data_IF_741223342483
#
_entry.id   IF_741223342483
#
_cell.length_a   1.000
_cell.length_b   1.000
_cell.length_c   1.000
_cell.angle_alpha   90.00
_cell.angle_beta   90.00
_cell.angle_gamma   90.00
#
_symmetry.space_group_name_H-M   'P 1'
#
loop_
_entity.id
_entity.type
_entity.pdbx_description
1 polymer ?
#
# COMPACT_ATOMS: atom_id res chain seq x y z
N UNK A 1 10.67 3.21 22.37
CA UNK A 1 12.16 2.71 22.01
C UNK A 1 12.77 2.65 23.24
N UNK A 2 13.58 1.65 23.80
CA UNK A 2 14.74 1.57 24.77
C UNK A 2 15.80 3.32 24.50
N UNK A 3 15.85 3.82 23.38
CA UNK A 3 16.64 4.44 23.36
C UNK A 3 15.28 6.41 24.00
N UNK A 4 14.53 6.39 23.87
CA UNK A 4 13.40 7.28 24.27
C UNK A 4 13.51 7.38 25.65
N UNK A 5 13.03 5.97 25.89
CA UNK A 5 13.40 5.77 28.08
C UNK A 5 14.54 6.47 28.63
N UNK A 6 15.82 6.00 28.20
CA UNK A 6 16.79 6.61 28.22
C UNK A 6 17.24 8.14 28.42
N UNK A 7 16.11 8.71 26.97
CA UNK A 7 16.48 9.95 26.76
C UNK A 7 15.13 10.39 26.57
N UNK A 8 14.37 11.23 27.70
CA UNK A 8 13.58 11.34 27.69
C UNK A 8 13.17 12.79 27.17
N UNK A 9 13.92 13.56 26.53
CA UNK A 9 13.82 15.11 25.79
C UNK A 9 14.04 14.77 24.68
N UNK A 10 13.88 13.15 23.91
CA UNK A 10 13.70 13.26 22.96
C UNK A 10 12.03 13.15 22.55
N UNK A 11 11.93 14.06 21.41
CA UNK A 11 10.32 14.23 21.06
C UNK A 11 9.71 13.28 20.44
N UNK A 12 8.72 13.10 20.26
CA UNK A 12 8.05 12.16 19.69
C UNK A 12 8.27 11.60 18.49
N UNK A 13 7.73 12.77 18.06
CA UNK A 13 8.19 13.08 16.21
C UNK A 13 9.84 14.05 16.20
N UNK A 14 10.77 12.78 16.33
CA UNK A 14 12.43 13.58 16.01
C UNK A 14 13.02 13.40 14.93
N UNK A 15 14.37 13.19 15.08
CA UNK A 15 15.41 12.68 13.56
C UNK A 15 15.22 11.61 13.90
N UNK A 16 14.85 10.56 14.31
CA UNK A 16 14.88 9.19 14.18
C UNK A 16 14.03 8.79 13.20
N UNK A 17 12.95 9.99 13.06
CA UNK A 17 11.62 9.80 12.07
C UNK A 17 11.41 10.15 10.95
N UNK A 18 12.97 10.73 10.51
CA UNK A 18 13.38 11.36 9.44
C UNK A 18 13.06 10.25 8.44
N UNK A 19 13.19 9.93 7.52
CA UNK A 19 13.26 9.30 5.91
C UNK A 19 14.53 8.60 5.96
N UNK A 20 14.53 7.36 6.17
CA UNK A 20 15.96 7.15 6.01
C UNK A 20 17.36 7.75 6.42
N UNK A 21 16.89 8.32 7.57
CA UNK A 21 18.09 8.48 8.08
C UNK A 21 19.25 7.89 8.65
N UNK A 22 18.25 6.52 9.47
CA UNK A 22 19.51 5.50 9.84
C UNK A 22 19.96 4.64 8.25
N UNK A 23 19.73 5.00 7.38
CA UNK A 23 20.77 4.20 6.30
C UNK A 23 21.93 4.84 6.05
N UNK A 24 22.02 6.35 6.56
CA UNK A 24 23.45 7.10 7.33
C UNK A 24 23.99 6.57 8.03
N UNK A 25 24.36 5.85 8.57
CA UNK A 25 24.82 5.55 10.52
C UNK A 25 25.27 6.66 10.95
N UNK A 26 26.40 7.19 10.16
CA UNK A 26 27.06 8.88 10.38
C UNK A 26 26.31 10.38 10.99
N UNK A 27 25.45 10.37 9.97
CA UNK A 27 24.79 11.24 10.11
C UNK A 27 24.00 11.51 11.48
N UNK A 28 22.65 10.05 11.51
CA UNK A 28 22.47 9.87 12.52
C UNK A 28 22.86 9.88 13.86
N UNK A 29 24.06 9.38 14.04
CA UNK A 29 25.27 9.42 15.28
C UNK A 29 25.76 11.09 15.71
N UNK A 30 26.10 11.50 13.90
CA UNK A 30 26.65 13.20 14.88
C UNK A 30 25.31 13.63 15.48
N UNK A 31 23.93 13.32 14.79
CA UNK A 31 23.03 14.44 15.62
C UNK A 31 22.84 13.91 16.64
N UNK A 32 23.27 12.76 17.25
CA UNK A 32 22.60 12.15 18.38
C UNK A 32 23.44 12.31 19.21
N UNK A 33 25.42 12.72 18.76
CA UNK A 33 26.43 13.02 19.92
C UNK A 33 26.10 14.20 20.35
N UNK A 34 25.75 15.07 19.22
CA UNK A 34 25.54 16.48 19.30
C UNK A 34 24.15 16.86 20.09
N UNK A 35 23.56 16.01 20.93
CA UNK A 35 22.50 15.99 21.25
C UNK A 35 21.28 16.73 20.40
N UNK A 36 21.46 16.89 18.69
CA UNK A 36 20.15 17.32 18.20
C UNK A 36 19.30 16.19 17.91
N UNK A 37 17.98 16.39 19.27
CA UNK A 37 17.18 15.45 18.81
C UNK A 37 15.54 15.91 18.14
N UNK A 38 15.41 17.44 18.02
CA UNK A 38 15.02 17.95 17.33
C UNK A 38 14.71 18.00 15.99
N UNK A 39 14.53 17.91 14.87
CA UNK A 39 14.52 17.75 13.31
C UNK A 39 14.67 18.63 13.04
N UNK A 40 14.12 20.35 13.35
CA UNK A 40 14.05 21.38 13.20
C UNK A 40 15.59 22.25 13.79
N UNK A 41 16.40 21.44 14.77
CA UNK A 41 17.64 21.85 15.28
C UNK A 41 18.64 21.52 14.03
N UNK A 42 18.69 20.92 13.50
CA UNK A 42 19.53 20.40 12.71
C UNK A 42 20.53 21.61 11.68
N UNK A 43 21.56 21.71 11.90
CA UNK A 43 22.07 22.25 11.14
C UNK A 43 22.14 22.71 9.70
N UNK A 44 21.85 23.80 9.28
CA UNK A 44 21.77 24.35 8.04
C UNK A 44 22.39 23.56 6.61
N UNK A 45 24.01 23.30 7.37
CA UNK A 45 25.50 22.75 6.67
C UNK A 45 25.26 21.35 6.43
N UNK A 46 24.30 20.76 7.16
CA UNK A 46 23.68 19.18 7.64
C UNK A 46 23.10 18.93 6.09
N UNK A 47 24.11 18.19 4.68
CA UNK A 47 23.95 17.64 4.19
C UNK A 47 22.56 16.53 3.92
N UNK A 48 21.17 16.86 3.68
CA UNK A 48 20.20 16.25 3.34
C UNK A 48 19.88 15.68 2.00
N UNK A 49 18.73 14.71 1.82
CA UNK A 49 18.08 14.56 0.59
C UNK A 49 17.31 15.37 0.39
N UNK A 50 16.58 15.73 -0.55
CA UNK A 50 15.14 16.62 -0.95
C UNK A 50 14.18 16.09 0.04
N UNK A 51 13.93 14.85 -0.35
CA UNK A 51 12.89 13.81 0.56
C UNK A 51 13.53 14.19 2.04
N UNK A 52 14.44 14.07 3.07
CA UNK A 52 14.71 14.79 4.31
C UNK A 52 14.35 16.37 4.46
N UNK A 53 14.38 16.80 3.40
CA UNK A 53 14.73 18.58 3.34
C UNK A 53 12.88 18.94 3.48
N UNK A 54 12.24 18.29 2.26
CA UNK A 54 10.84 18.46 2.47
C UNK A 54 10.24 18.34 3.78
N UNK A 55 10.54 16.76 3.87
CA UNK A 55 9.98 16.48 5.59
C UNK A 55 9.85 17.51 6.42
N UNK A 56 11.30 17.74 6.56
CA UNK A 56 11.26 19.23 7.35
C UNK A 56 10.94 20.34 7.34
N UNK A 57 10.80 20.57 6.08
CA UNK A 57 10.08 21.71 5.43
C UNK A 57 8.72 21.98 5.80
N UNK A 58 7.72 20.55 5.30
CA UNK A 58 6.17 20.92 5.84
C UNK A 58 6.43 20.53 7.05
N UNK A 59 6.85 19.71 7.95
CA UNK A 59 6.83 19.66 9.42
C UNK A 59 6.81 21.12 10.27
N UNK A 60 8.10 22.13 9.47
CA UNK A 60 8.41 23.33 10.21
C UNK A 60 7.09 24.44 9.76
N UNK A 61 6.78 24.20 8.61
CA UNK A 61 5.48 25.15 8.26
C UNK A 61 3.95 24.55 8.85
N UNK A 62 3.66 23.63 9.43
CA UNK A 62 2.43 23.23 9.29
C UNK A 62 1.45 23.10 8.02
N UNK A 63 2.15 22.95 6.70
CA UNK A 63 1.22 23.03 5.28
C UNK A 63 2.08 22.48 4.57
N UNK A 64 1.22 21.33 3.77
CA UNK A 64 1.86 20.62 2.74
C UNK A 64 2.46 21.24 0.99
N UNK A 65 3.15 20.80 1.01
CA UNK A 65 3.75 21.36 -0.48
C UNK A 65 2.86 20.69 -1.49
N UNK A 66 2.75 21.15 -2.01
CA UNK A 66 2.11 20.46 -3.57
C UNK A 66 2.39 20.90 -5.13
N UNK A 67 2.93 19.99 -5.69
CA UNK A 67 3.59 20.09 -6.57
C UNK A 67 2.18 19.96 -7.99
N UNK A 68 1.42 20.71 -8.25
CA UNK A 68 0.28 21.06 -9.28
C UNK A 68 0.85 20.02 -10.32
N UNK A 69 2.02 20.68 -11.59
CA UNK A 69 2.20 19.66 -12.75
C UNK A 69 2.68 18.56 -12.25
N UNK A 70 3.59 18.46 -11.44
CA UNK A 70 3.88 16.80 -11.75
C UNK A 70 2.63 16.21 -10.79
N UNK A 71 1.93 16.49 -9.97
CA UNK A 71 0.20 15.68 -9.79
C UNK A 71 -0.22 15.67 -10.91
N UNK A 72 -0.28 16.33 -12.31
CA UNK A 72 -0.89 16.27 -13.55
C UNK A 72 -0.13 14.98 -14.53
N UNK A 73 1.26 15.71 -14.30
CA UNK A 73 2.10 14.19 -15.50
C UNK A 73 1.64 13.11 -14.95
N UNK A 74 1.69 12.89 -13.70
CA UNK A 74 1.18 11.43 -13.12
C UNK A 74 -0.03 10.72 -13.42
N UNK A 75 -1.00 12.08 -13.45
CA UNK A 75 -2.49 11.02 -13.57
C UNK A 75 -3.47 11.26 -14.55
N UNK A 76 -2.88 12.72 -15.52
CA UNK A 76 -3.47 13.30 -16.89
C UNK A 76 -3.69 12.04 -17.70
N UNK A 77 -2.55 10.95 -17.72
CA UNK A 77 -2.79 9.92 -18.79
C UNK A 77 -3.38 8.81 -18.75
N UNK A 78 -3.87 8.64 -17.49
CA UNK A 78 -4.33 7.18 -17.50
C UNK A 78 -5.92 6.88 -18.08
N UNK A 79 -5.47 5.94 -18.78
CA UNK A 79 -6.35 4.98 -19.82
C UNK A 79 -7.80 4.66 -18.64
N UNK A 80 -8.47 4.76 -18.54
CA UNK A 80 -10.15 4.16 -18.34
C UNK A 80 -9.91 3.56 -19.32
N UNK A 81 -11.10 1.96 -18.31
CA UNK A 81 -11.43 2.21 -16.70
C UNK A 81 -10.36 1.90 -16.39
N UNK A 82 -10.28 2.78 -14.72
CA UNK A 82 -9.42 2.85 -13.90
C UNK A 82 -9.67 1.22 -12.88
N UNK A 83 -8.63 0.39 -12.99
CA UNK A 83 -8.76 -0.72 -11.42
C UNK A 83 -8.02 -0.25 -10.62
N UNK A 84 -8.80 -0.13 -9.75
CA UNK A 84 -7.61 -0.08 -8.30
C UNK A 84 -7.78 -1.28 -7.37
N UNK A 85 -6.69 -1.63 -7.36
CA UNK A 85 -6.75 -3.23 -7.35
C UNK A 85 -5.21 -3.58 -6.17
N UNK A 86 -5.87 -4.83 -5.56
CA UNK A 86 -4.86 -5.20 -4.29
C UNK A 86 -5.47 -6.66 -3.98
N UNK A 87 -3.74 -7.04 -3.24
CA UNK A 87 -3.71 -8.77 -3.34
C UNK A 87 -3.64 -9.01 -1.57
N UNK A 88 -4.31 -10.00 -1.12
CA UNK A 88 -3.99 -10.17 0.03
C UNK A 88 -2.79 -11.65 -0.13
N UNK A 89 -2.35 -11.82 0.58
CA UNK A 89 -1.12 -13.16 0.32
C UNK A 89 -1.02 -14.17 1.73
N UNK A 90 -0.82 -15.02 1.60
CA UNK A 90 -0.17 -16.07 3.02
C UNK A 90 1.44 -16.61 2.12
N UNK A 91 2.12 -16.29 2.79
CA UNK A 91 3.40 -16.64 2.35
C UNK A 91 4.05 -17.90 3.53
N UNK A 92 3.97 -18.46 3.62
CA UNK A 92 4.23 -19.70 4.62
C UNK A 92 6.35 -19.90 4.31
N UNK A 93 7.02 -20.08 5.50
CA UNK A 93 8.50 -20.80 5.83
C UNK A 93 8.09 -22.17 5.65
N UNK A 94 6.92 -22.84 5.41
CA UNK A 94 7.06 -24.53 4.85
C UNK A 94 5.41 -24.73 3.79
N UNK A 95 5.53 -25.00 3.02
CA UNK A 95 4.92 -24.91 1.35
C UNK A 95 3.62 -25.35 2.21
N UNK A 96 2.36 -24.57 2.05
CA UNK A 96 1.09 -24.78 2.49
C UNK A 96 0.47 -26.01 1.51
N UNK A 97 0.94 -26.23 0.14
CA UNK A 97 0.51 -26.77 -1.01
C UNK A 97 1.45 -27.29 -1.66
N UNK A 98 1.47 -28.61 -2.62
CA UNK A 98 2.23 -29.01 -3.40
C UNK A 98 2.52 -28.02 -4.38
N UNK A 99 3.59 -28.14 -4.86
CA UNK A 99 4.36 -27.31 -5.86
C UNK A 99 4.36 -25.84 -5.84
N UNK A 100 4.32 -25.39 -4.15
CA UNK A 100 4.90 -24.09 -3.94
C UNK A 100 6.32 -24.34 -2.55
N UNK A 101 7.00 -22.98 -3.56
CA UNK A 101 8.55 -22.60 -2.52
C UNK A 101 8.02 -22.24 -1.23
N UNK A 102 9.43 -22.38 -0.40
CA UNK A 102 9.23 -21.88 0.77
C UNK A 102 9.17 -20.21 0.68
N UNK A 103 8.32 -19.58 1.51
CA UNK A 103 7.53 -18.25 0.95
C UNK A 103 7.22 -17.89 -0.18
N UNK A 104 6.55 -18.15 -0.72
CA UNK A 104 6.11 -18.33 -1.84
C UNK A 104 4.78 -17.80 -2.14
N UNK A 105 4.27 -16.65 -2.45
CA UNK A 105 3.11 -15.76 -1.89
C UNK A 105 1.82 -16.83 -2.58
N UNK A 106 0.71 -17.18 -1.80
CA UNK A 106 -0.09 -17.49 -2.06
C UNK A 106 -1.43 -16.68 -2.12
N UNK A 107 -1.57 -16.19 -3.56
CA UNK A 107 -2.80 -15.18 -3.36
C UNK A 107 -4.32 -15.59 -3.03
N UNK A 108 -4.52 -15.56 -1.45
CA UNK A 108 -6.09 -15.91 -0.88
C UNK A 108 -7.33 -14.88 -1.40
N UNK A 109 -6.69 -13.88 -1.48
CA UNK A 109 -7.88 -12.59 -1.66
C UNK A 109 -7.21 -11.44 -3.03
N UNK A 110 -8.63 -10.90 -3.49
CA UNK A 110 -8.12 -9.90 -4.05
C UNK A 110 -9.39 -8.68 -3.95
N UNK A 111 -9.12 -7.60 -4.14
CA UNK A 111 -10.51 -6.89 -4.29
C UNK A 111 -10.17 -5.65 -5.33
N UNK A 112 -10.79 -5.24 -5.98
CA UNK A 112 -11.12 -4.59 -7.55
C UNK A 112 -12.06 -3.80 -7.50
N UNK A 113 -12.22 -2.37 -7.62
CA UNK A 113 -12.95 -1.12 -8.05
C UNK A 113 -12.61 -1.22 -9.17
N UNK A 114 -13.72 -0.92 -9.86
CA UNK A 114 -13.59 -0.74 -11.43
C UNK A 114 -14.31 1.09 -11.40
N UNK A 115 -13.08 1.77 -12.00
CA UNK A 115 -14.03 3.15 -12.53
C UNK A 115 -14.28 3.43 -13.93
N UNK A 116 -15.60 3.54 -14.92
CA UNK A 116 -15.59 3.40 -16.28
C UNK A 116 -14.91 4.85 -17.27
N UNK A 117 -15.48 5.69 -16.22
CA UNK A 117 -15.34 7.15 -16.11
C UNK A 117 -15.21 8.16 -14.89
N UNK A 118 -14.81 9.27 -15.34
CA UNK A 118 -14.62 10.01 -14.20
C UNK A 118 -16.44 10.57 -13.68
N UNK A 119 -16.38 10.55 -12.52
CA UNK A 119 -17.73 11.07 -11.92
C UNK A 119 -18.91 9.97 -11.88
N UNK A 120 -18.98 8.59 -12.80
CA UNK A 120 -19.76 7.32 -13.13
C UNK A 120 -19.18 6.62 -11.35
N UNK A 121 -20.54 6.35 -11.47
CA UNK A 121 -20.45 5.06 -10.12
C UNK A 121 -19.63 3.72 -10.20
N UNK A 122 -18.39 3.70 -9.31
CA UNK A 122 -17.74 2.16 -9.53
C UNK A 122 -18.66 0.80 -9.50
N UNK A 123 -17.69 0.27 -9.85
CA UNK A 123 -18.15 -1.19 -9.24
C UNK A 123 -17.17 -1.79 -8.40
N UNK A 124 -17.67 -2.50 -7.63
CA UNK A 124 -16.76 -3.47 -7.04
C UNK A 124 -16.73 -5.23 -7.43
N UNK A 125 -15.96 -5.76 -7.31
CA UNK A 125 -15.56 -7.40 -6.98
C UNK A 125 -14.35 -7.80 -6.36
N UNK A 126 -14.83 -8.45 -5.12
CA UNK A 126 -14.13 -9.00 -4.28
C UNK A 126 -13.94 -10.73 -4.44
N UNK A 127 -13.00 -10.99 -4.31
CA UNK A 127 -12.63 -12.73 -4.54
C UNK A 127 -12.46 -13.01 -2.80
N UNK A 128 -12.77 -14.12 -2.09
CA UNK A 128 -11.90 -14.65 -0.93
C UNK A 128 -12.06 -16.35 -0.88
N UNK A 129 -11.04 -16.58 -0.59
CA UNK A 129 -10.74 -18.45 -0.97
C UNK A 129 -11.05 -18.77 0.13
N UNK A 130 -11.88 -19.38 0.68
CA UNK A 130 -12.48 -20.06 1.71
C UNK A 130 -12.02 -21.16 2.37
N UNK A 131 -11.31 -22.15 1.73
CA UNK A 131 -11.03 -23.02 1.72
C UNK A 131 -9.94 -23.33 2.34
N UNK A 132 -9.08 -24.41 2.67
CA UNK A 132 -7.58 -24.56 2.89
C UNK A 132 -7.34 -25.48 1.86
N UNK A 133 -7.22 -24.74 0.27
CA UNK A 133 -6.32 -25.36 -0.72
C UNK A 133 -6.30 -24.28 -1.67
N UNK A 134 -5.10 -24.40 -2.43
CA UNK A 134 -4.56 -24.18 -3.32
C UNK A 134 -5.36 -22.42 -3.90
N UNK A 135 -5.70 -21.52 -4.41
CA UNK A 135 -6.47 -20.56 -4.76
C UNK A 135 -5.96 -20.07 -6.26
N UNK A 136 -5.03 -20.72 -6.89
CA UNK A 136 -3.97 -19.79 -7.86
C UNK A 136 -5.14 -19.86 -9.13
N UNK A 137 -5.42 -21.09 -9.33
CA UNK A 137 -6.62 -21.44 -10.83
C UNK A 137 -7.93 -20.32 -10.61
N UNK A 138 -8.49 -20.41 -9.43
CA UNK A 138 -9.89 -19.37 -9.28
C UNK A 138 -9.36 -17.82 -9.17
N UNK A 139 -8.17 -17.47 -8.74
CA UNK A 139 -7.66 -16.17 -8.66
C UNK A 139 -7.55 -15.58 -10.17
N UNK A 140 -6.38 -16.68 -11.01
CA UNK A 140 -6.40 -16.26 -12.39
C UNK A 140 -7.57 -16.40 -13.28
N UNK A 141 -8.32 -17.20 -13.15
CA UNK A 141 -9.34 -16.66 -14.25
C UNK A 141 -10.70 -15.98 -13.45
N UNK A 142 -10.55 -15.27 -12.57
CA UNK A 142 -11.59 -14.12 -11.70
C UNK A 142 -10.61 -12.78 -12.46
N UNK A 143 -9.26 -12.79 -12.50
CA UNK A 143 -8.61 -11.43 -12.84
C UNK A 143 -8.54 -11.23 -14.69
N UNK A 144 -8.71 -12.37 -15.39
CA UNK A 144 -9.36 -12.54 -16.38
C UNK A 144 -10.08 -12.44 -17.29
N UNK A 145 -11.55 -12.59 -16.14
CA UNK A 145 -12.83 -12.57 -16.33
C UNK A 145 -12.95 -10.90 -16.16
N UNK A 146 -12.27 -9.78 -15.18
CA UNK A 146 -12.81 -9.20 -15.01
C UNK A 146 -12.09 -7.85 -15.25
N UNK A 147 -10.46 -7.90 -15.52
CA UNK A 147 -9.71 -7.14 -15.75
C UNK A 147 -9.56 -6.82 -17.72
N UNK A 148 -10.10 -6.27 -18.22
CA UNK A 148 -10.06 -6.20 -19.90
C UNK A 148 -9.15 -5.36 -20.67
N UNK A 149 -8.95 -5.66 -21.48
CA UNK A 149 -7.68 -5.32 -22.19
C UNK A 149 -7.29 -4.18 -22.79
N UNK A 150 -7.93 -3.17 -21.91
CA UNK A 150 -7.71 -1.92 -21.58
C UNK A 150 -7.63 -1.04 -20.38
N UNK A 151 -7.06 0.05 -20.33
CA UNK A 151 -7.61 0.44 -18.96
C UNK A 151 -6.36 0.71 -18.32
N UNK A 152 -6.16 1.56 -17.16
CA UNK A 152 -4.73 1.20 -15.94
C UNK A 152 -5.62 0.47 -14.84
N UNK A 153 -4.20 -0.47 -14.13
CA UNK A 153 -4.24 -0.85 -13.06
C UNK A 153 -3.76 -0.54 -12.26
N UNK A 154 -4.85 0.14 -11.38
CA UNK A 154 -3.78 1.12 -10.15
C UNK A 154 -3.61 0.40 -8.96
N UNK A 155 -2.45 0.53 -8.61
CA UNK A 155 -2.20 -0.46 -7.30
C UNK A 155 -1.20 0.77 -6.25
N UNK A 156 -1.26 0.70 -5.38
CA UNK A 156 -0.04 0.99 -4.08
C UNK A 156 0.90 0.56 -3.84
N UNK A 157 2.00 0.66 -4.66
CA UNK A 157 3.27 -0.43 -4.45
C UNK A 157 3.28 -1.56 -5.57
N UNK A 158 3.34 -1.04 -6.79
CA UNK A 158 3.08 -1.73 -7.92
C UNK A 158 3.93 -2.93 -7.91
N UNK A 159 5.00 -3.29 -7.10
CA UNK A 159 5.57 -4.11 -7.30
C UNK A 159 5.49 -5.38 -6.23
N UNK A 160 4.75 -5.08 -5.79
CA UNK A 160 4.12 -6.11 -5.39
C UNK A 160 3.36 -6.88 -5.77
N UNK A 161 2.40 -6.22 -6.75
CA UNK A 161 1.41 -7.04 -7.60
C UNK A 161 1.95 -7.41 -8.28
N UNK A 162 2.37 -6.40 -9.27
CA UNK A 162 3.21 -7.09 -10.29
C UNK A 162 4.11 -8.51 -10.05
N UNK A 163 5.46 -8.63 -8.95
CA UNK A 163 5.29 -10.10 -8.35
C UNK A 163 4.58 -11.35 -8.23
N UNK A 164 3.01 -10.65 -7.44
CA UNK A 164 1.64 -11.90 -7.63
C UNK A 164 1.74 -12.34 -8.81
N UNK A 165 1.40 -11.15 -9.48
CA UNK A 165 0.72 -11.90 -10.98
C UNK A 165 2.23 -12.61 -12.07
N UNK A 166 3.77 -12.56 -11.64
CA UNK A 166 4.30 -13.16 -12.32
C UNK A 166 4.66 -14.59 -11.51
N UNK A 167 4.46 -14.66 -10.18
CA UNK A 167 4.50 -15.93 -9.35
C UNK A 167 3.12 -16.86 -10.34
N UNK A 168 2.35 -16.17 -10.21
CA UNK A 168 0.64 -16.61 -10.46
C UNK A 168 0.78 -17.19 -12.11
N UNK A 169 0.96 -16.57 -13.29
CA UNK A 169 1.69 -16.76 -14.61
C UNK A 169 2.62 -18.02 -14.77
N UNK A 170 3.48 -17.91 -14.01
CA UNK A 170 4.38 -19.36 -13.55
C UNK A 170 3.94 -20.11 -13.28
N UNK A 171 2.68 -20.21 -12.67
CA UNK A 171 2.21 -21.19 -11.96
C UNK A 171 0.91 -22.37 -12.68
N UNK A 172 0.62 -20.51 -13.49
CA UNK A 172 -0.92 -21.15 -14.30
C UNK A 172 -0.48 -20.31 -15.45
N UNK A 173 0.26 -21.54 -16.02
CA UNK A 173 0.65 -21.49 -17.60
C UNK A 173 -0.12 -21.02 -18.70
N UNK A 174 -1.32 -21.31 -18.23
CA UNK A 174 -2.70 -20.72 -19.34
C UNK A 174 -3.24 -19.57 -19.06
N UNK A 175 -2.85 -19.12 -17.88
CA UNK A 175 -3.01 -17.53 -17.81
C UNK A 175 -2.19 -16.62 -17.87
N UNK A 176 -0.58 -16.95 -18.33
CA UNK A 176 0.35 -16.04 -18.41
C UNK A 176 0.32 -15.25 -19.18
N UNK A 177 0.09 -15.36 -20.14
CA UNK A 177 -0.72 -13.77 -21.15
C UNK A 177 -0.91 -12.69 -20.31
N UNK A 178 -2.43 -13.08 -20.04
CA UNK A 178 -3.16 -12.54 -18.86
C UNK A 178 -2.50 -11.83 -18.01
N UNK A 179 -1.54 -12.52 -17.08
CA UNK A 179 -1.13 -11.87 -15.80
C UNK A 179 0.16 -10.96 -16.39
N UNK A 180 0.83 -11.39 -17.55
CA UNK A 180 1.78 -10.21 -18.18
C UNK A 180 1.23 -8.56 -18.88
N UNK A 181 0.26 -9.23 -19.32
CA UNK A 181 -0.82 -8.03 -19.74
C UNK A 181 -1.26 -7.02 -18.91
N UNK A 182 -1.75 -7.63 -17.38
CA UNK A 182 -2.44 -7.27 -16.14
C UNK A 182 -1.02 -6.06 -15.38
N UNK A 183 0.84 -6.96 -16.01
CA UNK A 183 1.43 -6.02 -15.44
C UNK A 183 1.83 -4.79 -16.34
N UNK A 184 1.33 -4.91 -17.24
CA UNK A 184 1.72 -4.17 -18.58
C UNK A 184 0.94 -2.67 -18.01
N UNK A 185 -0.24 -2.93 -17.94
CA UNK A 185 -1.16 -1.55 -17.34
C UNK A 185 -1.26 -1.42 -16.14
N UNK A 186 -0.39 -1.73 -15.37
CA UNK A 186 0.31 -1.31 -13.82
C UNK A 186 0.48 0.05 -13.48
N UNK A 187 0.31 0.76 -12.85
CA UNK A 187 0.28 2.18 -12.59
C UNK A 187 0.43 2.06 -11.26
N UNK A 188 1.70 2.79 -10.63
CA UNK A 188 1.68 3.03 -8.94
C UNK A 188 1.24 4.34 -8.32
N UNK A 189 0.11 4.01 -7.74
CA UNK A 189 -0.49 5.59 -7.34
C UNK A 189 0.29 6.37 -6.15
N UNK A 190 0.93 5.42 -5.54
CA UNK A 190 2.62 5.65 -4.71
C UNK A 190 3.55 7.11 -5.05
N UNK A 191 3.36 6.51 -6.36
CA UNK A 191 4.30 7.55 -6.98
C UNK A 191 4.26 8.85 -6.74
N UNK A 192 3.26 9.63 -7.01
CA UNK A 192 2.73 10.83 -6.38
C UNK A 192 3.48 11.33 -5.38
N UNK A 193 3.44 10.55 -4.72
CA UNK A 193 4.22 10.86 -2.95
C UNK A 193 5.11 10.45 -2.69
N UNK A 194 6.05 9.32 -3.82
CA UNK A 194 7.39 8.70 -3.30
C UNK A 194 8.21 9.89 -4.43
N UNK A 195 7.59 10.52 -5.36
CA UNK A 195 8.29 11.76 -6.21
C UNK A 195 7.97 13.09 -5.42
N UNK A 196 7.82 12.93 -4.58
CA UNK A 196 7.87 14.23 -3.67
C UNK A 196 6.31 15.47 -4.34
N UNK A 197 5.68 14.80 -5.25
CA UNK A 197 4.46 16.14 -5.68
C UNK A 197 3.78 16.16 -4.76
N UNK A 198 3.52 15.78 -3.73
CA UNK A 198 2.45 15.77 -2.74
C UNK A 198 3.66 15.33 -1.25
N UNK A 199 3.60 16.23 -0.45
CA UNK A 199 4.09 16.15 1.01
C UNK A 199 3.35 16.91 1.84
N UNK A 200 2.95 16.27 2.81
CA UNK A 200 2.09 16.65 3.81
C UNK A 200 2.67 16.33 5.38
N UNK A 201 2.81 17.98 6.36
CA UNK A 201 2.79 17.10 7.90
C UNK A 201 2.84 16.01 8.22
N UNK A 202 1.01 15.44 8.68
CA UNK A 202 0.54 14.32 8.79
C UNK A 202 1.50 12.58 8.25
N UNK A 203 2.16 12.64 6.66
CA UNK A 203 2.51 11.48 6.46
C UNK A 203 3.55 11.65 7.19
N UNK A 204 4.19 12.42 7.88
CA UNK A 204 5.65 12.08 8.77
C UNK A 204 6.57 10.93 8.12
N UNK A 205 7.03 12.02 6.96
CA UNK A 205 7.85 11.20 5.74
C UNK A 205 7.36 9.94 5.43
N UNK A 206 6.48 9.31 5.64
CA UNK A 206 5.69 8.07 4.72
C UNK A 206 5.51 8.15 3.89
N UNK A 207 5.29 6.99 3.01
CA UNK A 207 4.25 6.91 1.62
C UNK A 207 2.97 6.03 1.77
N UNK A 208 3.34 5.32 3.35
CA UNK A 208 2.14 4.70 3.47
C UNK A 208 0.84 4.69 2.84
N UNK A 209 -0.32 4.00 2.50
CA UNK A 209 -1.65 4.62 2.34
C UNK A 209 -2.10 4.92 3.32
N UNK A 210 -1.68 4.26 4.76
CA UNK A 210 -2.32 4.42 5.87
C UNK A 210 -1.89 5.40 6.45
N UNK A 211 -0.76 6.38 6.16
CA UNK A 211 -0.52 7.75 6.33
C UNK A 211 -1.19 8.49 5.72
N UNK A 212 -0.85 8.55 4.20
CA UNK A 212 -1.83 9.45 3.43
C UNK A 212 -3.50 9.72 3.57
N UNK A 213 -3.89 8.26 3.13
CA UNK A 213 -5.48 8.19 3.24
C UNK A 213 -5.83 9.51 4.42
N UNK A 214 -5.93 9.60 5.50
CA UNK A 214 -6.62 10.14 6.47
C UNK A 214 -5.74 11.73 6.24
N UNK A 215 -4.91 12.19 5.45
CA UNK A 215 -4.44 13.90 5.32
C UNK A 215 -5.23 13.98 4.30
N UNK A 216 -5.49 13.23 3.19
CA UNK A 216 -6.24 13.54 2.13
C UNK A 216 -7.73 13.68 2.53
N UNK A 217 -8.34 12.49 2.82
CA UNK A 217 -9.92 12.56 2.81
C UNK A 217 -10.06 11.91 4.16
N UNK A 218 -11.63 11.90 4.50
CA UNK A 218 -11.97 11.79 5.70
C UNK A 218 -12.28 10.28 6.19
N UNK A 219 -11.24 9.50 5.97
CA UNK A 219 -11.52 8.02 5.93
C UNK A 219 -9.76 7.75 6.91
N UNK A 220 -10.43 6.16 7.41
CA UNK A 220 -9.16 6.09 8.21
C UNK A 220 -9.24 4.24 8.21
N UNK A 221 -8.07 3.51 8.66
CA UNK A 221 -7.88 2.58 8.94
C UNK A 221 -8.49 2.07 10.45
N UNK A 222 -8.45 3.26 11.32
CA UNK A 222 -8.38 2.90 12.76
C UNK A 222 -9.59 1.87 12.98
N UNK A 223 -11.05 2.06 12.73
CA UNK A 223 -11.81 1.46 12.89
C UNK A 223 -11.98 -0.04 12.46
N UNK A 224 -11.07 -0.58 11.53
CA UNK A 224 -11.76 -1.89 10.98
C UNK A 224 -10.35 -2.78 12.64
N UNK A 225 -11.04 -4.13 12.28
CA UNK A 225 -10.65 -4.90 12.73
C UNK A 225 -9.14 -6.02 12.36
N UNK A 226 -9.03 -6.13 11.07
CA UNK A 226 -8.01 -6.32 10.56
C UNK A 226 -7.35 -4.69 9.86
N UNK A 227 -5.99 -4.71 10.32
CA UNK A 227 -5.56 -3.29 9.47
C UNK A 227 -4.09 -3.69 9.43
N UNK A 228 -4.12 -4.93 8.97
CA UNK A 228 -2.38 -4.73 8.36
C UNK A 228 -2.47 -6.24 7.90
N UNK A 229 -1.92 -6.37 6.95
CA UNK A 229 -1.44 -7.55 5.41
C UNK A 229 -1.05 -9.07 6.58
N UNK A 230 -0.13 -8.47 7.22
CA UNK A 230 0.09 -9.79 8.38
C UNK A 230 -0.83 -10.01 9.31
N UNK A 231 -1.94 -9.50 9.65
CA UNK A 231 -2.81 -10.11 10.59
C UNK A 231 -3.76 -10.25 9.45
N UNK A 232 -4.27 -10.34 8.29
CA UNK A 232 -5.29 -10.39 7.15
C UNK A 232 -4.13 -12.24 6.72
N UNK A 233 -3.27 -12.35 6.57
CA UNK A 233 -2.49 -13.24 6.41
C UNK A 233 -2.89 -14.39 7.45
N UNK A 234 -2.85 -14.26 8.78
CA UNK A 234 -2.63 -14.97 9.41
C UNK A 234 -4.29 -15.31 9.92
N UNK A 235 -5.43 -14.42 9.30
CA UNK A 235 -6.59 -14.54 9.96
C UNK A 235 -7.14 -15.47 8.61
N UNK A 236 -6.59 -15.30 7.74
CA UNK A 236 -7.18 -16.58 6.41
C UNK A 236 -6.43 -18.07 6.84
N UNK A 237 -5.35 -17.90 7.30
CA UNK A 237 -5.19 -19.09 7.44
C UNK A 237 -5.68 -20.03 8.97
N UNK A 238 -5.84 -18.75 9.95
CA UNK A 238 -7.02 -19.82 10.94
C UNK A 238 -8.70 -19.67 10.50
N UNK A 239 -8.94 -19.09 9.55
CA UNK A 239 -10.57 -19.03 9.15
C UNK A 239 -10.23 -20.38 8.65
N UNK A 240 -9.45 -20.81 7.19
CA UNK A 240 -9.44 -21.93 6.65
C UNK A 240 -9.02 -23.83 7.21
N UNK A 241 -8.70 -23.25 8.95
CA UNK A 241 -8.89 -24.63 9.48
C UNK A 241 -10.23 -25.40 9.81
N UNK A 242 -10.00 -26.61 9.52
CA UNK A 242 -10.93 -27.41 9.75
C UNK A 242 -11.69 -27.37 11.45
N UNK A 243 -10.68 -26.75 12.16
CA UNK A 243 -10.55 -26.43 13.83
C UNK A 243 -11.35 -25.30 14.48
N UNK A 244 -11.56 -24.36 13.24
CA UNK A 244 -11.80 -23.43 13.89
C UNK A 244 -13.50 -23.04 13.56
N UNK A 245 -14.54 -22.66 14.22
CA UNK A 245 -15.52 -22.77 14.95
C UNK A 245 -16.00 -22.27 13.50
N UNK A 246 -17.45 -22.37 12.79
CA UNK A 246 -18.07 -21.64 11.55
C UNK A 246 -18.57 -19.90 11.99
N UNK A 247 -19.00 -19.43 13.24
CA UNK A 247 -18.77 -18.35 13.45
C UNK A 247 -18.16 -17.75 13.47
N UNK A 248 -16.05 -18.10 13.82
CA UNK A 248 -15.38 -17.73 14.07
C UNK A 248 -14.69 -17.14 12.58
N UNK A 249 -15.17 -18.61 11.54
CA UNK A 249 -14.73 -18.18 9.74
C UNK A 249 -15.88 -17.39 9.27
N UNK A 250 -16.47 -17.30 9.68
CA UNK A 250 -17.99 -16.46 9.00
C UNK A 250 -17.34 -14.76 9.35
N UNK A 251 -16.65 -14.32 10.79
CA UNK A 251 -16.41 -13.12 11.56
C UNK A 251 -14.72 -12.91 10.93
N UNK A 252 -14.26 -13.71 10.58
CA UNK A 252 -13.01 -13.40 9.57
C UNK A 252 -13.20 -13.16 8.48
N UNK A 253 -13.78 -13.82 8.05
CA UNK A 253 -14.01 -13.61 6.31
C UNK A 253 -14.91 -12.52 5.93
N UNK A 254 -15.56 -12.05 7.03
CA UNK A 254 -16.52 -10.78 6.80
C UNK A 254 -15.14 -9.54 6.86
N UNK A 255 -14.04 -9.38 7.97
CA UNK A 255 -13.14 -8.89 7.94
C UNK A 255 -11.96 -8.50 7.50
N UNK A 256 -12.21 -10.06 6.59
CA UNK A 256 -10.92 -9.85 5.47
C UNK A 256 -11.57 -8.73 4.46
N UNK A 257 -13.27 -9.39 4.15
CA UNK A 257 -13.56 -8.65 2.92
C UNK A 257 -13.72 -7.11 3.16
N UNK A 258 -13.55 -6.73 4.54
CA UNK A 258 -13.43 -4.97 4.67
C UNK A 258 -12.41 -4.61 4.50
N UNK A 259 -11.35 -5.29 4.76
CA UNK A 259 -10.36 -4.61 5.14
C UNK A 259 -9.72 -4.81 3.75
N UNK A 260 -9.57 -5.74 2.65
CA UNK A 260 -9.23 -5.70 1.42
C UNK A 260 -9.77 -4.80 0.32
N UNK A 261 -10.93 -4.54 0.73
CA UNK A 261 -11.97 -3.66 -0.37
C UNK A 261 -11.52 -1.97 0.34
N UNK A 262 -10.98 -1.81 1.51
CA UNK A 262 -10.90 -0.79 2.36
C UNK A 262 -9.10 -0.30 1.31
N UNK A 263 -8.71 -1.10 0.56
CA UNK A 263 -7.62 -1.21 0.66
C UNK A 263 -7.91 -0.33 -1.08
N UNK A 264 -8.02 -0.63 -1.93
CA UNK A 264 -8.95 -0.55 -3.02
C UNK A 264 -9.61 0.86 -3.24
N UNK A 265 -10.49 0.84 -2.42
CA UNK A 265 -11.61 1.98 -2.01
C UNK A 265 -10.34 3.24 -1.88
N UNK A 266 -9.34 3.23 -0.56
CA UNK A 266 -8.49 4.03 -0.27
C UNK A 266 -7.83 4.78 -1.23
N UNK A 267 -7.34 3.72 -2.40
CA UNK A 267 -6.66 4.67 -3.59
C UNK A 267 -7.76 5.58 -4.81
N UNK A 268 -9.05 5.15 -5.14
CA UNK A 268 -9.53 5.65 -5.27
C UNK A 268 -9.76 7.07 -4.86
N UNK A 269 -10.47 6.92 -3.65
CA UNK A 269 -10.49 7.99 -2.66
C UNK A 269 -9.23 9.40 -3.20
N UNK A 270 -8.05 8.62 -2.84
CA UNK A 270 -7.18 9.52 -2.89
C UNK A 270 -6.80 10.10 -4.64
N UNK A 271 -6.93 9.26 -5.71
CA UNK A 271 -7.01 9.55 -7.13
C UNK A 271 -7.81 10.70 -6.79
N UNK A 272 -8.79 10.22 -7.00
CA UNK A 272 -10.21 11.11 -6.80
C UNK A 272 -9.71 12.67 -6.66
N UNK A 273 -9.93 12.63 -5.24
CA UNK A 273 -9.16 13.96 -4.54
C UNK A 273 -7.87 14.74 -5.30
N UNK A 274 -7.00 13.88 -5.78
CA UNK A 274 -6.12 14.50 -6.93
C UNK A 274 -6.34 14.67 -8.48
N UNK A 275 -7.09 14.36 -8.43
CA UNK A 275 -7.97 14.47 -10.00
C UNK A 275 -9.48 15.56 -9.42
N UNK A 276 -9.15 15.89 -8.43
CA UNK A 276 -10.11 16.79 -8.12
C UNK A 276 -9.49 18.31 -8.10
N UNK A 277 -8.62 18.23 -7.77
CA UNK A 277 -7.29 18.97 -7.97
C UNK A 277 -6.91 20.01 -8.57
N UNK A 278 -7.08 19.23 -10.53
CA UNK A 278 -6.37 19.50 -11.25
C UNK A 278 -7.69 20.78 -12.03
N UNK A 279 -8.94 20.11 -12.00
CA UNK A 279 -10.40 20.96 -11.95
C UNK A 279 -9.80 22.24 -11.68
#
# INVERSE_FOLDING_TARGET
TTFKYSNPEVPDYSIHDISRIGTSKKKLATLVDGKIFNMLDIPEDMELSDVQVNQITVHRRQKPMIDMEGISEEIKDLVFPLYFFDYETYAPAIPAFDGFRPYQRIPFQFSLHILEKPGEKMSHIEYLHEMRSDPSDAVAKLLEKHIGLKGTVIAWNKSFEAGVNRELGERMSEHKATMERINNMLYDLMDVFKKQHYVHPEFKGSTSIKKVLPALVDLSYDSLVIKEGGQASNSWWEMTDKKTPPETSEHISKHLKIYCGQDTYAMYAIWEKLYQMLD
#
